data_IF_777929483241
#
_entry.id   IF_777929483241
#
_cell.length_a   1.000
_cell.length_b   1.000
_cell.length_c   1.000
_cell.angle_alpha   90.00
_cell.angle_beta   90.00
_cell.angle_gamma   90.00
#
_symmetry.space_group_name_H-M   'P 1'
#
loop_
_entity.id
_entity.type
_entity.pdbx_description
1 polymer ?
#
# COMPACT_ATOMS: atom_id res chain seq x y z
N UNK A 1 -14.65 2.02 -10.99
CA UNK A 1 -14.38 2.25 -10.01
C UNK A 1 -13.93 1.37 -8.93
N UNK A 2 -14.01 0.06 -8.92
CA UNK A 2 -13.49 -1.04 -7.85
C UNK A 2 -12.18 -1.02 -8.70
N UNK A 3 -11.69 -0.32 -9.97
CA UNK A 3 -10.07 -0.90 -9.95
C UNK A 3 -8.77 -0.56 -9.17
N UNK A 4 -9.28 0.51 -8.37
CA UNK A 4 -8.20 1.64 -7.74
C UNK A 4 -7.93 0.39 -6.12
N UNK A 5 -9.36 -0.09 -5.69
CA UNK A 5 -9.64 -0.48 -4.70
C UNK A 5 -9.17 -1.80 -4.83
N UNK A 6 -9.36 -2.91 -5.94
CA UNK A 6 -8.62 -3.81 -6.00
C UNK A 6 -7.10 -3.41 -6.18
N UNK A 7 -6.64 -2.38 -6.64
CA UNK A 7 -4.41 -2.29 -6.79
C UNK A 7 -4.22 -2.33 -5.36
N UNK A 8 -5.34 -1.23 -4.40
CA UNK A 8 -5.01 -0.94 -2.58
C UNK A 8 -4.74 -2.17 -1.92
N UNK A 9 -5.89 -3.22 -2.29
CA UNK A 9 -6.03 -4.20 -1.73
C UNK A 9 -5.02 -5.16 -1.96
N UNK A 10 -4.26 -5.62 -3.04
CA UNK A 10 -3.66 -6.18 -3.59
C UNK A 10 -2.34 -5.62 -3.04
N UNK A 11 -1.94 -4.22 -2.99
CA UNK A 11 -0.94 -3.63 -2.35
C UNK A 11 -0.79 -4.22 -1.22
N UNK A 12 -1.87 -4.14 0.22
CA UNK A 12 -1.77 -4.44 1.06
C UNK A 12 -1.31 -5.95 1.25
N UNK A 13 -2.15 -7.01 0.69
CA UNK A 13 -1.55 -8.57 0.57
C UNK A 13 -0.22 -8.62 0.18
N UNK A 14 0.55 -8.16 -0.80
CA UNK A 14 1.50 -7.94 -1.28
C UNK A 14 2.88 -7.86 -0.29
N UNK A 15 2.68 -6.78 0.11
CA UNK A 15 3.60 -5.56 1.05
C UNK A 15 3.02 -5.62 2.49
N UNK A 16 2.22 -6.90 3.08
CA UNK A 16 2.28 -7.62 4.31
C UNK A 16 3.56 -7.46 4.77
N UNK A 17 3.92 -6.62 6.13
CA UNK A 17 5.27 -6.94 6.70
C UNK A 17 5.44 -7.80 7.49
N UNK A 18 4.89 -8.96 7.14
CA UNK A 18 5.01 -10.62 7.37
C UNK A 18 5.69 -10.93 6.20
N UNK A 19 5.67 -10.91 5.18
CA UNK A 19 6.64 -11.05 3.67
C UNK A 19 7.93 -10.42 3.82
N UNK A 20 8.13 -9.15 4.58
CA UNK A 20 9.48 -8.94 4.11
C UNK A 20 10.31 -9.95 4.52
N UNK A 21 10.46 -10.56 5.67
CA UNK A 21 10.98 -11.49 5.98
C UNK A 21 11.53 -12.83 4.56
N UNK A 22 10.38 -12.98 4.05
CA UNK A 22 9.95 -13.71 2.96
C UNK A 22 11.00 -13.72 1.80
N UNK A 23 11.03 -12.47 1.72
CA UNK A 23 11.13 -11.58 0.96
C UNK A 23 13.12 -10.99 0.60
N UNK A 24 13.43 -11.00 1.99
CA UNK A 24 15.01 -11.34 2.00
C UNK A 24 15.65 -12.65 1.68
N UNK A 25 14.93 -13.93 2.32
CA UNK A 25 14.94 -14.57 2.21
C UNK A 25 15.13 -15.19 0.54
N UNK A 26 13.93 -15.14 0.22
CA UNK A 26 14.19 -14.83 -1.67
C UNK A 26 15.11 -14.12 -2.26
N UNK A 27 15.89 -13.17 -1.71
CA UNK A 27 16.71 -12.34 -2.37
C UNK A 27 17.81 -12.94 -2.42
N UNK A 28 18.36 -13.75 -1.06
CA UNK A 28 19.45 -14.63 -0.68
C UNK A 28 19.58 -15.68 -1.13
N UNK A 29 18.64 -16.47 -1.03
CA UNK A 29 18.40 -17.37 -2.53
C UNK A 29 18.61 -17.12 -4.30
N UNK A 30 18.42 -16.33 -4.06
CA UNK A 30 18.73 -15.75 -5.49
C UNK A 30 20.07 -15.44 -6.04
N UNK A 31 20.67 -15.19 -4.96
CA UNK A 31 22.24 -15.05 -4.96
C UNK A 31 22.30 -13.24 -4.85
N UNK A 32 21.20 -12.21 -4.93
CA UNK A 32 21.35 -10.61 -4.64
C UNK A 32 21.40 -10.60 -2.71
N UNK A 33 23.02 -10.27 -2.78
CA UNK A 33 22.90 -9.83 -1.21
C UNK A 33 22.58 -8.12 -1.26
N UNK A 34 21.16 -7.95 -0.75
CA UNK A 34 21.31 -6.56 -0.39
C UNK A 34 21.87 -6.02 0.74
N UNK A 35 22.96 -5.31 0.40
CA UNK A 35 23.83 -4.47 1.67
C UNK A 35 23.62 -3.41 2.04
N UNK A 36 22.00 -3.46 1.87
CA UNK A 36 21.06 -2.42 3.04
C UNK A 36 20.48 -3.32 4.59
N UNK A 37 20.20 -2.96 5.70
CA UNK A 37 19.99 -3.72 6.86
C UNK A 37 18.66 -4.13 6.65
N UNK A 38 18.51 -4.98 6.94
CA UNK A 38 16.90 -5.64 7.55
C UNK A 38 15.55 -5.42 7.66
N UNK A 39 15.88 -4.44 8.63
CA UNK A 39 14.60 -3.58 9.12
C UNK A 39 14.45 -2.30 8.05
N UNK A 40 15.23 -2.28 7.35
CA UNK A 40 14.94 -1.29 6.43
C UNK A 40 13.89 -1.75 5.30
N UNK A 41 14.10 -2.71 4.73
CA UNK A 41 13.56 -3.34 4.08
C UNK A 41 12.13 -3.89 4.13
N UNK A 42 12.07 -4.46 6.32
CA UNK A 42 10.77 -3.93 6.87
C UNK A 42 9.99 -3.24 7.05
N UNK A 43 10.93 -1.64 7.06
CA UNK A 43 10.39 -0.34 7.04
C UNK A 43 9.69 -0.23 5.49
N UNK A 44 9.79 -0.30 4.57
CA UNK A 44 10.15 0.19 3.26
C UNK A 44 8.91 -0.86 3.04
N UNK A 45 8.04 -2.32 3.21
CA UNK A 45 6.71 -2.90 3.50
C UNK A 45 6.01 -2.09 4.49
N UNK A 46 6.11 -1.85 5.44
CA UNK A 46 4.75 -0.88 6.43
C UNK A 46 4.63 -0.27 5.59
N UNK A 47 5.58 1.03 5.19
CA UNK A 47 5.33 1.99 4.08
C UNK A 47 4.30 1.70 3.08
N UNK A 48 4.72 1.23 2.32
CA UNK A 48 3.89 0.35 1.02
C UNK A 48 2.47 -0.20 1.19
N UNK A 49 2.54 -0.94 2.47
CA UNK A 49 1.06 -1.25 3.15
C UNK A 49 0.43 -0.53 3.58
N UNK A 50 0.74 0.73 4.43
CA UNK A 50 0.31 2.08 4.54
C UNK A 50 -0.70 3.02 3.33
N UNK A 51 0.55 3.30 2.58
CA UNK A 51 0.06 3.70 1.06
C UNK A 51 -0.70 2.85 -0.03
N UNK A 52 -0.78 1.51 0.35
CA UNK A 52 -1.88 0.69 -0.30
C UNK A 52 -3.55 0.80 0.43
N UNK A 53 -3.27 0.87 1.71
CA UNK A 53 -4.21 0.93 2.58
C UNK A 53 -5.00 2.14 2.40
N UNK A 54 -4.16 3.48 2.32
CA UNK A 54 -4.67 4.53 2.24
C UNK A 54 -5.54 4.97 0.74
N UNK A 55 -4.87 4.10 -0.26
CA UNK A 55 -5.51 4.08 -1.80
C UNK A 55 -6.76 2.74 -2.28
N UNK A 56 -6.73 2.17 -1.03
CA UNK A 56 -8.24 1.05 -0.42
C UNK A 56 -9.27 1.47 -0.30
N UNK A 57 -9.13 2.44 1.15
CA UNK A 57 -9.77 2.94 2.18
C UNK A 57 -9.98 4.22 1.57
N UNK A 58 -9.15 5.15 0.67
CA UNK A 58 -9.31 6.65 0.31
C UNK A 58 -10.62 6.70 -0.22
N UNK A 59 -11.55 7.08 0.26
CA UNK A 59 -13.16 7.51 -0.25
C UNK A 59 -12.90 8.39 -1.32
N UNK A 60 -13.70 8.15 -1.82
CA UNK A 60 -14.18 9.20 -2.86
C UNK A 60 -14.58 10.86 -2.20
N UNK A 61 -13.83 11.58 -1.90
CA UNK A 61 -14.02 12.46 -0.82
C UNK A 61 -14.95 13.62 -2.40
N UNK A 62 -16.05 13.49 -2.68
CA UNK A 62 -16.64 14.20 -3.54
C UNK A 62 -16.79 15.27 -2.89
N UNK A 63 -15.82 16.06 -2.81
CA UNK A 63 -15.84 17.65 -2.12
C UNK A 63 -17.03 18.27 -3.44
N UNK A 64 -17.06 17.80 -4.54
CA UNK A 64 -17.93 18.22 -5.23
C UNK A 64 -19.16 17.94 -5.29
N UNK A 65 -19.71 16.77 -4.43
CA UNK A 65 -20.77 16.63 -3.77
C UNK A 65 -21.39 17.39 -2.68
N UNK A 66 -20.46 17.58 -1.67
CA UNK A 66 -20.22 18.66 -0.43
C UNK A 66 -20.69 20.39 -1.26
N UNK A 67 -20.17 20.24 -1.69
CA UNK A 67 -20.17 21.55 -3.00
C UNK A 67 -21.81 21.96 -3.41
N UNK A 68 -22.34 20.73 -4.05
CA UNK A 68 -23.70 20.35 -4.80
C UNK A 68 -24.82 20.57 -3.35
N UNK A 69 -24.88 20.68 -2.48
CA UNK A 69 -26.15 20.39 -1.43
C UNK A 69 -25.55 21.70 -0.73
N UNK A 70 -25.16 22.88 -1.35
CA UNK A 70 -25.21 24.22 -0.72
C UNK A 70 -26.06 25.05 -2.26
N UNK A 71 -26.33 24.58 -2.80
CA UNK A 71 -27.27 25.28 -3.69
C UNK A 71 -28.38 25.44 -4.30
N UNK A 72 -29.18 24.65 -3.04
CA UNK A 72 -30.61 24.11 -2.81
C UNK A 72 -31.42 25.40 -1.68
N UNK A 73 -30.87 26.38 -1.54
CA UNK A 73 -31.43 27.27 -0.56
C UNK A 73 -31.82 28.79 -1.15
#
# INVERSE_FOLDING_TARGET
MMWRRKIGIAMMVFFLPVNAPLFILATEALGWNMDQPDWLIGLSFLILFCVGGVLAFMPRISIFRLFQSGDQS
#
